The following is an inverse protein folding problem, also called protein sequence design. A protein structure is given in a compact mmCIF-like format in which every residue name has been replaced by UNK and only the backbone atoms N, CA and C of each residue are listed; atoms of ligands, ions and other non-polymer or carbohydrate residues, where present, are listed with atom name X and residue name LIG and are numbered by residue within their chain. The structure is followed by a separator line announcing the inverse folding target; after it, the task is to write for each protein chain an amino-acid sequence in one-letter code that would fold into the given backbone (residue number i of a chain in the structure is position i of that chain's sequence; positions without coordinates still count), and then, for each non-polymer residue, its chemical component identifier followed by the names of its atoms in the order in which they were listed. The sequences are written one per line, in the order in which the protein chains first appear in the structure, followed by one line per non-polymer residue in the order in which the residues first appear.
data_IF_831040164375
#
_entry.id   IF_831040164375
#
_cell.length_a   1.000
_cell.length_b   1.000
_cell.length_c   1.000
_cell.angle_alpha   90.00
_cell.angle_beta   90.00
_cell.angle_gamma   90.00
#
_symmetry.space_group_name_H-M   'P 1'
#
loop_
_entity.id
_entity.type
_entity.pdbx_description
1 polymer ?
#
# COMPACT_ATOMS: atom_id res chain seq x y z
N UNK A 1 25.52 12.92 -7.40
CA UNK A 1 25.28 11.42 -7.21
C UNK A 1 23.71 11.91 -7.05
N UNK A 2 22.83 11.10 -7.81
CA UNK A 2 21.21 11.40 -8.15
C UNK A 2 20.73 10.32 -7.05
N UNK A 3 19.91 10.76 -6.32
CA UNK A 3 19.05 10.19 -5.01
C UNK A 3 17.55 10.08 -5.70
N UNK A 4 17.13 8.76 -6.28
CA UNK A 4 16.03 8.05 -6.23
C UNK A 4 15.11 8.40 -5.33
N UNK A 5 13.92 9.59 -6.38
CA UNK A 5 12.98 9.99 -4.99
C UNK A 5 12.34 8.52 -4.16
N UNK A 6 11.51 9.37 -3.03
CA UNK A 6 10.44 8.36 -2.12
C UNK A 6 9.62 8.39 -2.54
N UNK A 7 8.45 7.59 -2.07
CA UNK A 7 7.19 7.99 -2.74
C UNK A 7 6.67 7.17 -1.45
N UNK A 8 5.60 8.24 -0.55
CA UNK A 8 4.74 7.25 0.42
C UNK A 8 3.38 6.89 -0.91
N UNK A 9 2.71 6.22 -0.26
CA UNK A 9 1.32 5.16 -0.79
C UNK A 9 1.24 4.55 0.02
N UNK A 10 -0.10 5.35 0.49
CA UNK A 10 -1.11 4.60 1.43
C UNK A 10 -2.20 3.69 1.07
N UNK A 11 -1.94 2.38 1.49
CA UNK A 11 -2.72 0.78 1.17
C UNK A 11 -3.65 0.80 2.50
N UNK A 12 -4.57 -0.15 2.01
CA UNK A 12 -5.35 -0.73 2.87
C UNK A 12 -6.25 -2.02 2.27
N UNK A 13 -6.55 -2.89 3.04
CA UNK A 13 -6.78 -4.44 2.56
C UNK A 13 -8.33 -4.17 2.50
N UNK A 14 -9.45 -3.94 1.24
CA UNK A 14 -10.96 -4.37 1.52
C UNK A 14 -11.37 -5.19 1.97
N UNK A 15 -10.69 -6.74 1.72
CA UNK A 15 -10.70 -8.04 2.41
C UNK A 15 -11.01 -7.70 3.74
N UNK A 16 -10.01 -7.70 4.43
CA UNK A 16 -9.76 -7.49 5.87
C UNK A 16 -11.05 -6.76 6.35
N UNK A 17 -11.23 -5.72 5.88
CA UNK A 17 -12.05 -4.53 6.21
C UNK A 17 -13.57 -5.05 6.27
N UNK A 18 -13.84 -5.92 5.21
CA UNK A 18 -14.83 -6.59 4.90
C UNK A 18 -15.17 -7.65 6.02
N UNK A 19 -14.34 -8.25 6.44
CA UNK A 19 -14.38 -8.95 6.92
C UNK A 19 -14.38 -9.18 8.60
N UNK A 20 -13.40 -7.83 9.03
CA UNK A 20 -13.96 -7.21 10.51
C UNK A 20 -15.23 -7.08 10.74
N UNK A 21 -15.74 -5.90 9.87
CA UNK A 21 -17.01 -5.66 9.74
C UNK A 21 -18.44 -6.96 10.17
N UNK A 22 -17.49 -7.94 9.50
CA UNK A 22 -18.80 -8.84 9.93
C UNK A 22 -18.70 -10.08 11.05
N UNK A 23 -16.85 -9.22 11.85
CA UNK A 23 -16.96 -10.23 12.79
C UNK A 23 -16.01 -11.22 12.82
N UNK A 24 -15.33 -10.72 11.71
CA UNK A 24 -14.25 -12.31 11.24
C UNK A 24 -12.98 -12.03 11.19
N UNK A 25 -12.23 -12.83 11.22
CA UNK A 25 -10.87 -12.66 10.70
C UNK A 25 -10.98 -13.16 9.17
N UNK A 26 -9.62 -12.15 8.82
CA UNK A 26 -9.52 -12.57 7.40
C UNK A 26 -8.09 -13.93 7.23
N UNK A 27 -8.38 -14.50 6.42
CA UNK A 27 -7.62 -16.09 6.55
C UNK A 27 -5.89 -15.76 6.62
N UNK A 28 -5.43 -14.70 5.91
CA UNK A 28 -4.51 -14.34 5.36
C UNK A 28 -3.58 -13.06 5.96
N UNK A 29 -4.26 -12.33 6.39
CA UNK A 29 -4.15 -10.97 6.64
C UNK A 29 -4.57 -10.65 8.29
N UNK A 30 -3.70 -9.67 8.78
CA UNK A 30 -4.04 -9.21 10.41
C UNK A 30 -5.16 -8.09 10.14
N UNK A 31 -6.09 -8.08 11.61
CA UNK A 31 -7.04 -6.71 11.43
C UNK A 31 -6.63 -5.55 11.10
N UNK A 32 -5.59 -5.23 11.36
CA UNK A 32 -4.83 -4.02 11.10
C UNK A 32 -4.89 -3.94 10.31
N UNK A 33 -4.91 -4.58 8.84
CA UNK A 33 -5.15 -4.24 7.04
C UNK A 33 -5.96 -3.77 7.12
N UNK A 34 -7.12 -3.86 7.87
CA UNK A 34 -8.20 -2.68 8.21
C UNK A 34 -8.50 -1.22 7.58
N UNK A 35 -7.19 -0.92 8.21
CA UNK A 35 -7.11 0.90 8.16
C UNK A 35 -5.68 1.23 7.35
N UNK A 36 -5.52 2.44 6.85
CA UNK A 36 -4.05 2.72 6.17
C UNK A 36 -3.14 2.48 6.46
N UNK A 37 -2.28 1.95 5.87
CA UNK A 37 -0.63 1.87 6.15
C UNK A 37 0.12 2.69 5.09
N UNK A 38 1.07 3.35 5.25
CA UNK A 38 1.77 4.20 4.45
C UNK A 38 3.05 3.47 4.08
N UNK A 39 3.49 3.56 3.18
CA UNK A 39 4.66 2.47 2.65
C UNK A 39 5.26 3.15 2.36
N UNK A 40 6.88 3.15 2.58
CA UNK A 40 7.75 4.19 1.60
C UNK A 40 8.30 3.19 0.37
N UNK A 41 8.60 3.57 -0.61
CA UNK A 41 8.80 3.29 -1.98
C UNK A 41 10.28 3.95 -2.47
N UNK A 42 11.45 3.58 -2.36
CA UNK A 42 12.52 4.88 -3.11
C UNK A 42 12.12 3.70 -4.64
N UNK A 43 12.12 5.05 -5.49
CA UNK A 43 11.78 4.41 -7.43
C UNK A 43 12.57 5.83 -8.25
N UNK A 44 12.33 5.41 -9.14
CA UNK A 44 12.84 5.91 -10.22
C UNK A 44 12.10 7.30 -10.59
N UNK A 45 10.85 7.29 -10.57
CA UNK A 45 9.44 7.57 -10.77
C UNK A 45 8.28 7.02 -10.15
N UNK A 46 6.82 7.82 -10.13
CA UNK A 46 5.88 7.17 -9.75
C UNK A 46 5.31 5.94 -10.41
N UNK A 47 5.78 6.19 -11.59
CA UNK A 47 5.16 4.67 -12.37
C UNK A 47 5.57 3.78 -11.74
N UNK A 48 7.06 3.94 -11.38
CA UNK A 48 7.44 2.69 -11.00
C UNK A 48 7.05 2.23 -9.80
N UNK A 49 6.84 3.20 -9.07
CA UNK A 49 6.69 2.85 -7.28
C UNK A 49 5.00 2.35 -7.62
N UNK A 50 4.86 2.83 -8.43
CA UNK A 50 3.05 2.11 -8.48
C UNK A 50 3.21 0.41 -8.87
N UNK A 51 4.02 0.26 -9.50
CA UNK A 51 4.61 -1.35 -10.21
C UNK A 51 4.82 -1.98 -8.88
N UNK A 52 6.10 -1.23 -8.36
CA UNK A 52 6.62 -2.16 -7.09
C UNK A 52 5.79 -2.54 -5.90
N UNK A 53 4.38 -1.44 -5.32
CA UNK A 53 3.67 -1.34 -4.89
C UNK A 53 2.47 -2.26 -4.65
N UNK A 54 2.26 -2.90 -6.29
CA UNK A 54 1.18 -3.44 -6.53
C UNK A 54 1.31 -5.12 -6.82
N UNK A 55 2.88 -5.25 -7.07
CA UNK A 55 3.29 -6.32 -6.73
C UNK A 55 3.53 -6.75 -5.51
N UNK A 56 3.59 -5.84 -4.58
CA UNK A 56 4.07 -6.60 -3.19
C UNK A 56 2.39 -6.67 -2.58
N UNK A 57 1.63 -5.81 -2.97
CA UNK A 57 0.19 -6.09 -2.50
C UNK A 57 -0.96 -6.05 -3.69
N UNK A 58 -1.05 -6.97 -4.21
CA UNK A 58 -1.76 -7.31 -5.50
C UNK A 58 -3.33 -6.66 -5.08
N UNK A 59 -4.36 -6.23 -5.81
CA UNK A 59 -5.14 -5.64 -6.05
C UNK A 59 -6.16 -7.32 -5.89
N UNK A 60 -5.88 -8.26 -6.52
CA UNK A 60 -6.48 -9.47 -6.49
C UNK A 60 -6.85 -10.44 -5.03
N UNK A 61 -5.68 -9.40 -3.75
CA UNK A 61 -5.87 -9.81 -2.63
C UNK A 61 -6.76 -8.89 -1.90
N UNK A 62 -7.12 -7.90 -2.17
CA UNK A 62 -7.95 -7.33 -1.45
C UNK A 62 -7.36 -5.71 -1.07
N UNK A 63 -5.72 -5.56 -1.46
CA UNK A 63 -5.23 -4.52 -0.98
C UNK A 63 -5.46 -3.43 -2.29
N UNK A 64 -5.69 -2.18 -2.01
CA UNK A 64 -6.43 -0.97 -2.69
C UNK A 64 -5.28 0.02 -2.34
N UNK A 65 -5.22 0.53 -2.96
CA UNK A 65 -3.93 1.69 -3.25
C UNK A 65 -4.52 3.12 -3.36
N UNK A 66 -5.12 3.91 -2.39
CA UNK A 66 -5.57 5.37 -1.80
C UNK A 66 -5.06 6.86 -2.35
N UNK A 67 -3.55 6.77 -2.36
CA UNK A 67 -3.01 7.45 -2.50
C UNK A 67 -1.21 7.33 -3.02
N UNK A 68 -0.76 8.08 -3.65
CA UNK A 68 0.79 8.02 -3.80
C UNK A 68 1.16 9.06 -4.13
N UNK A 69 2.33 9.94 -3.14
CA UNK A 69 2.69 10.90 -3.47
C UNK A 69 4.63 10.48 -3.29
N UNK A 70 5.09 11.95 -3.81
CA UNK A 70 6.95 11.91 -3.89
C UNK A 70 7.14 12.78 -2.47
N UNK A 71 8.14 12.19 -1.81
CA UNK A 71 8.33 12.58 -0.44
C UNK A 71 9.12 13.40 -0.53
N UNK A 72 9.32 14.50 -0.48
CA UNK A 72 10.79 15.61 -0.99
C UNK A 72 11.47 15.47 -0.05
N UNK A 73 12.59 14.97 0.17
CA UNK A 73 14.03 14.95 0.79
C UNK A 73 14.95 16.19 0.81
N UNK A 74 15.11 17.13 1.44
CA UNK A 74 15.54 18.46 1.75
C UNK A 74 16.99 18.07 2.47
#
# INVERSE_FOLDING_TARGET
MFKRPKFEIAVYNEQVRAAVSRGEQHKHYKDEWQNQHFIEITAANEKEAMIRIRTRYPQDQGFVILACREITNE
#
